data_IF_513706982165
#
_entry.id   IF_513706982165
#
_cell.length_a   1.000
_cell.length_b   1.000
_cell.length_c   1.000
_cell.angle_alpha   90.00
_cell.angle_beta   90.00
_cell.angle_gamma   90.00
#
_symmetry.space_group_name_H-M   'P 1'
#
loop_
_entity.id
_entity.type
_entity.pdbx_description
1 polymer ?
#
# COMPACT_ATOMS: atom_id res chain seq x y z
N UNK A 1 -22.25 21.02 -3.45
CA UNK A 1 -20.73 20.47 -3.13
C UNK A 1 -20.47 19.51 -2.23
N UNK A 2 -21.39 18.82 -1.30
CA UNK A 2 -21.31 17.90 -0.63
C UNK A 2 -21.34 16.29 -1.46
N UNK A 3 -22.06 16.10 -2.37
CA UNK A 3 -21.97 15.26 -3.24
C UNK A 3 -20.47 14.87 -4.17
N UNK A 4 -20.10 16.06 -4.72
CA UNK A 4 -18.97 16.32 -5.53
C UNK A 4 -17.37 15.34 -4.56
N UNK A 5 -17.46 15.70 -3.27
CA UNK A 5 -16.77 14.80 -2.20
C UNK A 5 -16.69 13.54 -1.95
N UNK A 6 -18.12 12.97 -1.87
CA UNK A 6 -18.19 11.77 -1.89
C UNK A 6 -18.03 11.07 -3.33
N UNK A 7 -18.30 11.36 -4.10
CA UNK A 7 -18.10 10.86 -5.66
C UNK A 7 -16.53 10.78 -5.53
N UNK A 8 -15.85 11.45 -5.71
CA UNK A 8 -14.29 11.20 -5.30
C UNK A 8 -13.79 10.45 -4.65
N UNK A 9 -14.60 10.43 -3.41
CA UNK A 9 -14.31 9.54 -2.60
C UNK A 9 -14.31 8.19 -2.65
N UNK A 10 -15.55 7.87 -3.43
CA UNK A 10 -15.75 6.71 -3.75
C UNK A 10 -15.03 6.18 -5.10
N UNK A 11 -14.61 6.85 -6.36
CA UNK A 11 -13.36 7.33 -7.11
C UNK A 11 -12.40 6.47 -6.59
N UNK A 12 -11.90 7.05 -5.44
CA UNK A 12 -10.16 6.80 -4.57
C UNK A 12 -10.23 5.07 -4.46
N UNK A 13 -11.46 5.06 -4.06
CA UNK A 13 -11.97 3.31 -2.89
C UNK A 13 -11.54 2.78 -4.26
N UNK A 14 -12.99 3.08 -5.47
CA UNK A 14 -12.95 1.94 -6.54
C UNK A 14 -11.25 2.50 -7.20
N UNK A 15 -10.50 3.32 -6.89
CA UNK A 15 -9.39 3.04 -8.01
C UNK A 15 -8.40 1.59 -7.08
N UNK A 16 -8.23 1.88 -5.79
CA UNK A 16 -7.61 1.28 -5.12
C UNK A 16 -7.94 -0.53 -4.95
N UNK A 17 -9.58 -0.21 -5.32
CA UNK A 17 -10.15 -1.51 -5.54
C UNK A 17 -9.98 -2.61 -6.65
N UNK A 18 -9.80 -1.60 -8.09
CA UNK A 18 -9.13 -2.11 -9.32
C UNK A 18 -7.72 -2.60 -8.99
N UNK A 19 -6.93 -1.47 -8.71
CA UNK A 19 -5.64 -2.05 -8.33
C UNK A 19 -5.59 -3.76 -8.03
N UNK A 20 -6.50 -3.59 -6.73
CA UNK A 20 -6.32 -5.02 -6.57
C UNK A 20 -6.76 -6.36 -7.69
N UNK A 21 -7.93 -5.93 -8.09
CA UNK A 21 -8.57 -7.07 -8.85
C UNK A 21 -7.90 -7.26 -10.02
N UNK A 22 -7.08 -6.21 -9.98
CA UNK A 22 -5.89 -6.34 -11.67
C UNK A 22 -4.51 -6.67 -11.04
N UNK A 23 -4.63 -7.63 -9.83
CA UNK A 23 -2.93 -7.57 -9.30
C UNK A 23 -2.87 -8.29 -10.04
N UNK A 24 -3.18 -9.52 -10.16
CA UNK A 24 -2.64 -10.92 -10.92
C UNK A 24 -2.50 -11.20 -12.57
N UNK A 25 -3.22 -9.62 -13.44
CA UNK A 25 -3.02 -9.39 -14.76
C UNK A 25 -2.20 -8.32 -15.07
N UNK A 26 -2.06 -7.23 -13.92
CA UNK A 26 -1.02 -6.05 -14.40
C UNK A 26 0.45 -6.51 -13.75
N UNK A 27 0.47 -7.37 -12.87
CA UNK A 27 1.65 -6.94 -12.08
C UNK A 27 2.30 -8.34 -12.18
N UNK A 28 3.70 -8.50 -11.89
CA UNK A 28 4.50 -9.73 -11.84
C UNK A 28 4.48 -10.00 -10.22
N UNK A 29 4.08 -10.76 -9.31
CA UNK A 29 3.87 -12.02 -8.22
C UNK A 29 4.21 -12.96 -8.34
N UNK A 30 5.40 -13.73 -8.56
CA UNK A 30 5.07 -15.47 -8.08
C UNK A 30 5.23 -15.40 -6.63
N UNK A 31 5.25 -14.82 -5.77
CA UNK A 31 5.54 -15.46 -4.35
C UNK A 31 3.76 -15.69 -3.71
N UNK A 32 2.86 -15.27 -4.74
CA UNK A 32 1.28 -14.95 -4.56
C UNK A 32 1.01 -16.60 -4.64
N UNK A 33 1.17 -17.71 -5.52
CA UNK A 33 0.89 -19.17 -5.40
C UNK A 33 2.23 -19.28 -4.37
N UNK A 34 3.03 -19.51 -3.72
CA UNK A 34 4.06 -19.74 -3.14
C UNK A 34 3.32 -19.78 -1.64
N UNK A 35 2.46 -18.58 -1.27
CA UNK A 35 2.22 -18.13 -0.18
C UNK A 35 0.41 -18.93 0.09
N UNK A 36 0.07 -19.20 -1.21
CA UNK A 36 -1.48 -19.93 -1.12
C UNK A 36 -1.31 -21.06 -1.02
N UNK A 37 -0.43 -22.02 -1.46
CA UNK A 37 -0.28 -23.36 -1.13
C UNK A 37 0.14 -23.83 -0.12
N UNK A 38 0.60 -23.21 0.84
CA UNK A 38 0.66 -23.64 2.44
C UNK A 38 1.94 -24.66 2.63
N UNK A 39 1.89 -25.31 1.63
CA UNK A 39 2.77 -26.33 2.35
C UNK A 39 4.29 -26.04 2.17
N UNK A 40 4.97 -25.89 3.55
CA UNK A 40 6.25 -25.96 4.11
C UNK A 40 7.78 -26.75 2.57
N UNK A 41 7.19 -26.80 2.17
CA UNK A 41 7.53 -27.90 0.87
C UNK A 41 7.46 -27.40 -0.46
N UNK A 42 7.11 -26.46 -0.85
CA UNK A 42 6.46 -25.50 -1.76
C UNK A 42 8.16 -24.97 -2.34
N UNK A 43 8.73 -25.24 -3.49
CA UNK A 43 9.50 -25.17 -4.26
C UNK A 43 9.70 -23.21 -4.38
N UNK A 44 10.62 -22.53 -3.85
CA UNK A 44 10.76 -21.49 -3.97
C UNK A 44 10.96 -20.88 -5.22
N UNK A 45 9.66 -20.17 -5.76
CA UNK A 45 9.68 -20.31 -7.11
C UNK A 45 10.72 -19.15 -7.97
N UNK A 46 11.16 -19.51 -9.23
CA UNK A 46 12.14 -18.77 -10.30
C UNK A 46 11.28 -17.26 -10.60
N UNK A 47 12.21 -16.22 -10.03
CA UNK A 47 11.63 -15.24 -10.61
C UNK A 47 12.74 -13.86 -10.89
N UNK A 48 12.09 -12.82 -11.82
CA UNK A 48 13.17 -12.12 -12.36
C UNK A 48 12.89 -10.90 -10.98
N UNK A 49 14.43 -10.55 -10.54
CA UNK A 49 14.05 -9.09 -9.69
C UNK A 49 14.05 -7.84 -10.35
N UNK A 50 13.77 -8.08 -11.08
CA UNK A 50 13.64 -5.93 -11.65
C UNK A 50 12.31 -6.10 -12.06
N UNK A 51 11.67 -7.07 -12.73
CA UNK A 51 10.20 -7.45 -13.48
C UNK A 51 9.50 -7.42 -11.76
N UNK A 52 9.84 -7.88 -10.37
CA UNK A 52 9.25 -7.65 -9.49
C UNK A 52 9.33 -6.15 -8.91
N UNK A 53 10.34 -6.26 -8.70
CA UNK A 53 10.43 -4.21 -8.24
C UNK A 53 9.61 -3.02 -9.05
N UNK A 54 9.87 -3.17 -10.04
CA UNK A 54 9.04 -2.15 -10.99
C UNK A 54 7.51 -2.74 -10.95
N UNK A 55 6.95 -3.85 -10.63
CA UNK A 55 5.96 -4.29 -10.42
C UNK A 55 5.41 -3.52 -8.95
N UNK A 56 5.77 -3.88 -8.35
CA UNK A 56 5.71 -3.07 -6.34
C UNK A 56 5.98 -1.99 -6.85
N UNK A 57 6.56 -1.27 -7.32
CA UNK A 57 7.06 0.27 -7.36
C UNK A 57 5.53 1.06 -8.18
N UNK A 58 5.14 -0.07 -9.37
CA UNK A 58 4.13 0.73 -9.79
C UNK A 58 2.78 0.51 -9.41
N UNK A 59 2.66 -0.54 -8.79
CA UNK A 59 1.54 -0.60 -7.39
C UNK A 59 1.26 0.26 -6.62
N UNK A 60 2.50 0.69 -5.63
CA UNK A 60 3.01 1.52 -4.87
C UNK A 60 2.68 3.23 -5.29
N UNK A 61 2.69 3.51 -6.71
CA UNK A 61 2.47 4.69 -7.28
C UNK A 61 1.10 4.78 -7.72
N UNK A 62 0.40 4.21 -7.66
CA UNK A 62 -0.83 3.99 -8.27
C UNK A 62 -1.89 3.77 -6.76
N UNK A 63 -1.48 2.84 -6.00
CA UNK A 63 -2.18 3.25 -4.48
C UNK A 63 -1.34 4.66 -4.11
N UNK A 64 -0.76 5.35 -4.02
CA UNK A 64 0.07 6.54 -3.38
C UNK A 64 -1.36 7.52 -4.45
N UNK A 65 -1.57 7.70 -5.41
CA UNK A 65 -2.26 8.67 -6.31
C UNK A 65 -4.02 8.24 -5.72
N UNK A 66 -4.53 7.55 -5.70
CA UNK A 66 -5.50 7.15 -5.19
C UNK A 66 -5.73 7.54 -3.46
N UNK A 67 -4.97 6.87 -3.07
CA UNK A 67 -4.82 7.55 -1.43
C UNK A 67 -4.79 9.21 -1.36
N UNK A 68 -3.99 9.80 -2.19
CA UNK A 68 -4.07 11.26 -2.03
C UNK A 68 -5.07 11.88 -2.82
N UNK A 69 -5.87 11.22 -3.71
CA UNK A 69 -7.19 11.77 -4.07
C UNK A 69 -8.29 11.59 -2.33
N UNK A 70 -7.93 10.29 -2.12
CA UNK A 70 -8.95 10.33 -0.96
C UNK A 70 -8.68 10.88 0.32
N UNK A 71 -7.65 10.98 0.37
CA UNK A 71 -7.09 12.31 1.73
C UNK A 71 -7.24 13.81 1.38
N UNK A 72 -6.97 14.23 -0.04
CA UNK A 72 -7.05 15.60 -0.52
C UNK A 72 -8.54 15.47 -0.13
N UNK A 73 -9.44 14.87 -0.66
CA UNK A 73 -11.32 15.08 -0.76
C UNK A 73 -11.76 15.33 0.74
N UNK A 74 -11.39 14.31 1.71
CA UNK A 74 -11.72 14.30 3.31
C UNK A 74 -11.21 15.29 3.80
N UNK A 75 -10.29 16.15 3.60
CA UNK A 75 -9.47 17.16 4.50
C UNK A 75 -9.17 17.95 3.71
N UNK A 76 -9.50 18.47 2.20
CA UNK A 76 -9.36 19.57 1.66
C UNK A 76 -8.43 20.38 1.96
N UNK A 77 -7.48 20.07 2.43
CA UNK A 77 -6.18 20.76 2.53
C UNK A 77 -4.52 19.78 2.13
N UNK A 78 -4.16 21.11 1.11
CA UNK A 78 -3.04 20.38 0.27
C UNK A 78 -1.67 20.27 1.26
N UNK A 79 -1.39 20.98 2.30
CA UNK A 79 -0.53 20.58 3.54
C UNK A 79 -0.80 18.93 3.66
N UNK A 80 -2.02 18.63 4.14
CA UNK A 80 -2.31 17.68 4.96
C UNK A 80 -2.33 16.16 3.97
N UNK A 81 -2.40 16.79 2.54
CA UNK A 81 -2.80 15.69 1.73
C UNK A 81 -0.83 15.70 1.45
N UNK A 82 0.22 16.16 1.52
CA UNK A 82 1.57 16.32 1.06
C UNK A 82 2.32 15.48 2.35
N UNK A 83 1.29 15.51 3.35
CA UNK A 83 2.14 14.71 4.70
C UNK A 83 2.05 13.55 4.52
N UNK A 84 0.73 13.04 4.55
CA UNK A 84 0.40 11.90 3.90
C UNK A 84 0.70 11.31 2.89
N UNK A 85 0.97 12.10 1.78
CA UNK A 85 2.07 11.69 0.52
C UNK A 85 3.03 11.27 1.26
N UNK A 86 3.82 11.71 1.87
CA UNK A 86 5.56 11.85 2.26
C UNK A 86 5.42 10.76 3.37
N UNK A 87 4.73 10.44 4.50
CA UNK A 87 4.41 9.23 5.28
C UNK A 87 4.29 7.88 4.02
N UNK A 88 3.57 8.00 3.30
CA UNK A 88 3.57 6.39 2.60
C UNK A 88 4.46 6.71 1.97
N UNK A 89 5.28 6.90 1.45
CA UNK A 89 6.58 7.31 0.69
C UNK A 89 7.40 6.58 1.52
N UNK A 90 7.56 7.36 2.79
CA UNK A 90 8.88 7.00 3.45
C UNK A 90 7.99 5.30 4.25
N UNK A 91 7.31 4.73 4.16
CA UNK A 91 7.30 3.61 5.11
C UNK A 91 7.40 2.37 3.53
N UNK A 92 6.56 3.10 2.42
CA UNK A 92 6.89 2.33 1.36
C UNK A 92 9.00 2.02 0.99
N UNK A 93 9.46 3.25 1.38
CA UNK A 93 11.26 3.43 1.32
C UNK A 93 11.84 2.46 2.14
N UNK A 94 11.40 2.01 3.82
CA UNK A 94 12.06 1.19 4.34
C UNK A 94 11.37 -0.33 4.22
N UNK A 95 10.05 -0.58 3.95
CA UNK A 95 9.37 -1.87 3.88
C UNK A 95 9.45 -2.50 2.55
N UNK A 96 9.90 -1.82 1.36
CA UNK A 96 10.51 -2.43 0.32
C UNK A 96 11.73 -3.52 0.17
N UNK A 97 13.10 -2.78 0.77
CA UNK A 97 14.11 -3.11 0.79
C UNK A 97 13.82 -4.56 1.95
N UNK A 98 13.48 -3.88 3.03
CA UNK A 98 12.86 -5.61 4.06
C UNK A 98 12.60 -6.33 3.48
N UNK A 99 11.35 -6.16 2.64
CA UNK A 99 10.71 -7.02 1.96
C UNK A 99 11.65 -7.85 0.98
N UNK A 100 12.40 -7.13 0.10
CA UNK A 100 13.64 -8.05 -1.17
C UNK A 100 14.76 -8.26 0.01
N UNK A 101 15.07 -7.94 1.16
CA UNK A 101 16.04 -9.03 2.00
C UNK A 101 15.24 -10.20 2.20
N UNK A 102 14.24 -10.01 2.98
CA UNK A 102 13.37 -11.23 3.03
C UNK A 102 13.44 -12.77 1.97
N UNK A 103 13.23 -11.96 0.76
CA UNK A 103 12.70 -12.70 -0.23
C UNK A 103 13.90 -12.81 -0.53
N UNK A 104 15.37 -12.43 -0.27
CA UNK A 104 16.92 -13.01 -1.10
C UNK A 104 17.46 -14.24 0.23
N UNK A 105 17.13 -13.94 1.06
CA UNK A 105 16.73 -15.00 2.51
C UNK A 105 15.89 -16.11 2.09
N UNK A 106 15.44 -16.36 1.07
CA UNK A 106 14.28 -17.03 1.26
C UNK A 106 12.73 -17.42 2.16
N UNK A 107 12.85 -16.36 2.64
CA UNK A 107 11.83 -16.32 3.93
C UNK A 107 12.58 -16.83 4.73
N UNK A 108 13.85 -17.63 5.28
CA UNK A 108 13.71 -18.39 6.57
C UNK A 108 14.00 -17.20 8.23
N UNK A 109 14.49 -15.98 7.82
CA UNK A 109 13.46 -15.18 8.85
C UNK A 109 12.19 -15.11 9.72
N UNK A 110 11.07 -15.80 8.75
CA UNK A 110 10.05 -16.59 9.23
C UNK A 110 8.98 -16.04 8.05
N UNK A 111 8.25 -17.27 7.44
CA UNK A 111 7.19 -17.24 6.54
C UNK A 111 5.95 -15.71 6.95
N UNK A 112 5.61 -16.07 8.35
CA UNK A 112 4.89 -15.01 8.55
C UNK A 112 5.17 -13.78 8.42
N UNK A 113 6.40 -13.15 9.25
CA UNK A 113 6.98 -12.31 8.92
C UNK A 113 7.36 -11.89 7.47
N UNK A 114 7.39 -12.00 6.24
CA UNK A 114 7.87 -12.23 4.88
C UNK A 114 6.21 -11.74 4.50
N UNK A 115 5.66 -12.38 4.87
CA UNK A 115 3.92 -12.72 4.66
C UNK A 115 3.40 -11.71 5.10
N UNK A 116 3.53 -10.31 5.81
CA UNK A 116 3.24 -9.38 6.74
C UNK A 116 4.07 -7.75 5.82
N UNK A 117 5.42 -8.43 5.68
CA UNK A 117 5.94 -7.20 4.80
C UNK A 117 5.72 -7.11 3.36
N UNK A 118 5.45 -8.27 2.74
CA UNK A 118 4.44 -8.52 1.24
C UNK A 118 3.09 -6.98 1.42
N UNK A 119 2.37 -7.53 2.69
CA UNK A 119 1.07 -6.73 2.60
C UNK A 119 1.12 -5.15 2.53
N UNK A 120 2.54 -4.47 3.33
CA UNK A 120 2.51 -3.14 3.80
C UNK A 120 3.15 -2.63 2.21
N UNK A 121 4.01 -3.26 1.50
CA UNK A 121 4.44 -3.06 -0.02
C UNK A 121 3.18 -2.97 -0.74
N UNK A 122 2.08 -4.00 -0.68
CA UNK A 122 1.01 -4.14 -2.02
C UNK A 122 0.08 -3.54 -1.77
N UNK A 123 -0.68 -3.56 -0.40
CA UNK A 123 -1.65 -3.13 0.33
C UNK A 123 -1.88 -1.41 0.90
N UNK A 124 -2.98 -1.16 0.27
CA UNK A 124 -3.00 0.86 1.02
C UNK A 124 -3.02 0.50 2.51
N UNK A 125 -2.62 -0.71 3.49
CA UNK A 125 -3.33 -0.17 4.88
C UNK A 125 -2.38 1.07 5.38
N UNK A 126 -1.44 1.55 5.00
CA UNK A 126 -0.91 3.15 5.56
C UNK A 126 -2.24 4.07 5.15
N UNK A 127 -2.64 4.07 4.22
CA UNK A 127 -4.07 5.35 4.05
C UNK A 127 -5.06 4.30 5.40
N UNK A 128 -5.54 3.71 5.30
CA UNK A 128 -6.11 3.20 6.68
C UNK A 128 -5.77 3.89 7.95
N UNK A 129 -4.76 3.54 8.34
CA UNK A 129 -3.89 4.40 9.30
C UNK A 129 -4.05 5.54 9.11
N UNK A 130 -3.35 6.41 8.39
CA UNK A 130 -3.31 7.90 7.80
C UNK A 130 -5.22 8.70 8.29
N UNK A 131 -6.06 8.05 8.11
CA UNK A 131 -7.43 8.92 8.04
C UNK A 131 -7.43 8.74 9.13
N UNK A 132 -7.52 8.25 10.01
CA UNK A 132 -7.72 8.35 11.75
C UNK A 132 -7.07 9.07 12.79
N UNK A 133 -5.97 9.23 12.33
CA UNK A 133 -4.50 9.34 12.59
C UNK A 133 -5.16 11.12 12.57
N UNK A 134 -5.35 11.72 11.08
CA UNK A 134 -5.18 13.07 10.66
C UNK A 134 -6.95 13.71 11.64
N UNK A 135 -7.73 12.40 10.95
CA UNK A 135 -9.09 13.18 11.76
C UNK A 135 -9.22 13.06 13.40
N UNK A 136 -8.15 12.60 14.23
CA UNK A 136 -7.85 12.73 15.69
C UNK A 136 -7.07 14.31 15.74
N UNK A 137 -5.90 14.38 15.03
CA UNK A 137 -5.28 16.18 14.78
C UNK A 137 -6.26 16.88 14.27
N UNK A 138 -6.88 16.50 13.68
CA UNK A 138 -7.85 17.74 13.35
C UNK A 138 -8.72 18.14 14.65
N UNK A 139 -9.61 16.86 15.20
CA UNK A 139 -10.08 16.95 16.34
C UNK A 139 -9.16 18.30 17.51
N UNK A 140 -8.17 17.68 17.11
CA UNK A 140 -7.21 18.21 18.97
C UNK A 140 -6.90 19.75 18.31
N UNK A 141 -6.90 20.23 16.97
CA UNK A 141 -6.51 21.69 16.51
C UNK A 141 -8.21 22.39 17.07
N UNK A 142 -9.25 21.68 16.51
CA UNK A 142 -10.09 22.41 16.69
C UNK A 142 -10.65 22.69 18.00
N UNK A 143 -10.09 21.57 19.07
CA UNK A 143 -10.12 22.33 20.40
C UNK A 143 -9.22 23.21 21.14
N UNK A 144 -8.19 24.03 20.22
CA UNK A 144 -7.03 24.52 21.20
C UNK A 144 -7.45 25.80 20.51
N UNK A 145 -8.16 25.90 19.82
CA UNK A 145 -8.07 27.86 19.22
C UNK A 145 -9.79 28.10 19.42
#
# INVERSE_FOLDING_TARGET
>A
MRFLIHFYIVIGIAGIVSVRIFEDQLFYDPFLNFFHEATKNASFPEFDWVKLIISHFLRFVLNLIFSCIIIHFIFKNKEWTAQGALLMIIIFAITLPIYLYCISDRFEIGYLFSFYMRRFVIQPLILLLIIPLFYYRKQMLDRTV
#
